data_IF_216125688547
#
_entry.id   IF_216125688547
#
_cell.length_a   1.000
_cell.length_b   1.000
_cell.length_c   1.000
_cell.angle_alpha   90.00
_cell.angle_beta   90.00
_cell.angle_gamma   90.00
#
_symmetry.space_group_name_H-M   'P 1'
#
loop_
_entity.id
_entity.type
_entity.pdbx_description
1 polymer ?
#
# COMPACT_ATOMS: atom_id res chain seq x y z
N UNK A 1 -20.10 5.14 4.90
CA UNK A 1 -20.22 4.09 4.78
C UNK A 1 -20.25 2.84 3.69
N UNK A 2 -21.17 2.77 2.82
CA UNK A 2 -21.27 2.48 1.45
C UNK A 2 -20.10 2.44 0.47
N UNK A 3 -19.08 2.93 0.41
CA UNK A 3 -17.71 2.91 -0.13
C UNK A 3 -17.04 2.05 0.54
N UNK A 4 -16.74 1.60 2.01
CA UNK A 4 -16.01 0.98 2.97
C UNK A 4 -16.43 -0.42 2.27
N UNK A 5 -17.63 -0.67 2.57
CA UNK A 5 -18.34 -2.41 2.25
C UNK A 5 -18.25 -2.64 1.03
N UNK A 6 -18.51 -1.87 -0.45
CA UNK A 6 -18.38 -1.89 -1.43
C UNK A 6 -16.62 -2.62 -1.63
N UNK A 7 -15.43 -2.15 -0.93
CA UNK A 7 -13.94 -2.05 -1.55
C UNK A 7 -13.60 -2.78 0.05
N UNK A 8 -14.22 -3.40 0.80
CA UNK A 8 -13.76 -4.21 1.73
C UNK A 8 -12.91 -4.84 1.47
N UNK A 9 -12.70 -5.84 0.78
CA UNK A 9 -11.61 -6.46 0.05
C UNK A 9 -10.29 -6.04 -0.01
N UNK A 10 -10.52 -5.25 -0.67
CA UNK A 10 -9.13 -4.47 -0.69
C UNK A 10 -8.45 -4.24 -0.38
N UNK A 11 -9.35 -2.95 0.80
CA UNK A 11 -8.65 -2.70 2.32
C UNK A 11 -8.35 -4.35 3.19
N UNK A 12 -9.00 -4.83 3.06
CA UNK A 12 -8.57 -5.93 3.86
C UNK A 12 -7.41 -7.19 3.38
N UNK A 13 -7.15 -6.92 2.39
CA UNK A 13 -6.16 -7.10 1.48
C UNK A 13 -5.11 -6.27 1.89
N UNK A 14 -5.00 -4.84 1.74
CA UNK A 14 -3.92 -4.37 1.74
C UNK A 14 -3.41 -4.15 3.36
N UNK A 15 -4.79 -4.42 4.14
CA UNK A 15 -4.51 -4.15 5.76
C UNK A 15 -3.35 -5.77 5.62
N UNK A 16 -3.85 -6.91 5.55
CA UNK A 16 -3.25 -8.12 5.56
C UNK A 16 -1.53 -7.81 5.06
N UNK A 17 -1.37 -7.40 4.00
CA UNK A 17 -0.38 -7.19 2.86
C UNK A 17 0.79 -6.06 3.92
N UNK A 18 0.07 -5.14 4.57
CA UNK A 18 0.81 -3.96 5.23
C UNK A 18 1.51 -5.03 7.19
N UNK A 19 0.19 -5.40 7.22
CA UNK A 19 0.74 -6.27 8.87
C UNK A 19 2.00 -7.33 8.41
N UNK A 20 1.56 -8.12 7.71
CA UNK A 20 2.16 -9.35 6.79
C UNK A 20 3.81 -8.69 6.45
N UNK A 21 4.22 -7.60 6.04
CA UNK A 21 5.50 -6.53 5.60
C UNK A 21 6.21 -5.91 7.43
N UNK A 22 4.79 -5.97 8.02
CA UNK A 22 5.48 -5.46 9.57
C UNK A 22 6.06 -6.76 10.62
N UNK A 23 5.80 -7.97 9.83
CA UNK A 23 6.11 -8.82 10.65
C UNK A 23 7.67 -9.48 10.82
N UNK A 24 7.77 -9.13 11.87
CA UNK A 24 9.73 -8.99 12.24
C UNK A 24 10.22 -10.65 11.35
N UNK A 25 9.37 -12.05 11.96
CA UNK A 25 9.97 -13.24 10.69
C UNK A 25 10.25 -12.80 9.38
N UNK A 26 9.21 -11.81 8.59
CA UNK A 26 9.21 -11.94 7.32
C UNK A 26 10.30 -10.93 6.67
N UNK A 27 10.55 -10.18 7.59
CA UNK A 27 11.70 -9.27 7.32
C UNK A 27 13.17 -9.63 7.22
N UNK A 28 12.99 -10.04 8.59
CA UNK A 28 14.95 -10.96 8.83
C UNK A 28 14.46 -11.69 7.95
N UNK A 29 13.96 -12.84 7.61
CA UNK A 29 13.83 -13.95 6.66
C UNK A 29 14.23 -13.59 5.06
N UNK A 30 13.49 -12.20 4.67
CA UNK A 30 13.79 -11.55 3.70
C UNK A 30 15.52 -11.43 3.59
N UNK A 31 15.33 -10.55 4.68
CA UNK A 31 17.16 -9.80 4.54
C UNK A 31 18.11 -11.27 4.84
N UNK A 32 17.93 -11.60 5.25
CA UNK A 32 19.04 -13.44 5.47
C UNK A 32 18.56 -14.04 4.10
N UNK A 33 17.78 -14.32 3.06
CA UNK A 33 17.64 -15.24 2.13
C UNK A 33 18.11 -14.20 0.98
N UNK A 34 17.93 -12.63 0.47
CA UNK A 34 18.79 -12.29 -0.06
C UNK A 34 19.44 -10.72 0.21
N UNK A 35 20.70 -10.80 1.01
CA UNK A 35 21.50 -10.14 1.58
C UNK A 35 21.75 -8.72 0.71
N UNK A 36 21.55 -8.82 -0.95
CA UNK A 36 21.13 -7.91 -1.91
C UNK A 36 20.22 -7.38 -1.46
N UNK A 37 18.84 -7.49 -1.10
CA UNK A 37 17.66 -6.64 -0.54
C UNK A 37 17.93 -5.67 0.58
N UNK A 38 19.29 -5.77 1.00
CA UNK A 38 19.38 -4.94 2.01
C UNK A 38 20.61 -3.76 2.25
N UNK A 39 21.53 -3.83 0.79
CA UNK A 39 22.22 -2.60 -0.01
C UNK A 39 21.13 -1.49 0.43
N UNK A 40 19.73 -1.36 -0.58
CA UNK A 40 18.69 -0.20 -0.06
C UNK A 40 19.00 0.10 1.36
N UNK A 41 18.70 -0.78 2.04
CA UNK A 41 18.43 0.01 3.56
C UNK A 41 19.45 0.39 4.37
N UNK A 42 20.93 0.04 3.90
CA UNK A 42 22.10 0.67 4.36
C UNK A 42 22.20 1.94 3.52
N UNK A 43 21.82 2.05 2.58
CA UNK A 43 21.74 3.45 1.72
C UNK A 43 20.09 4.13 2.05
N UNK A 44 19.78 4.00 3.25
CA UNK A 44 18.78 4.71 4.06
C UNK A 44 17.36 4.47 2.85
N UNK A 45 16.97 3.65 2.08
CA UNK A 45 16.08 3.64 0.92
C UNK A 45 14.54 3.22 1.84
N UNK A 46 13.45 3.20 1.75
CA UNK A 46 12.51 3.01 2.06
C UNK A 46 11.78 1.70 1.68
N UNK A 47 11.27 0.45 2.78
CA UNK A 47 11.42 -0.91 2.42
C UNK A 47 10.28 -0.82 1.11
N UNK A 48 10.11 -1.93 0.89
CA UNK A 48 9.21 -2.19 -0.46
C UNK A 48 7.60 -1.92 -0.09
N UNK A 49 7.18 -2.12 1.44
CA UNK A 49 6.01 -1.94 1.41
C UNK A 49 5.84 -0.95 2.72
N UNK A 50 5.00 0.08 3.32
CA UNK A 50 4.76 0.13 4.33
C UNK A 50 4.61 -0.80 5.56
N UNK A 51 5.57 -1.36 6.57
CA UNK A 51 5.66 -2.01 7.32
C UNK A 51 4.53 -1.16 8.45
N UNK A 52 3.23 -2.40 9.00
CA UNK A 52 2.36 -1.88 10.02
C UNK A 52 3.18 -2.80 11.45
N UNK A 53 3.53 -2.19 12.18
CA UNK A 53 4.77 -2.61 13.43
C UNK A 53 4.10 -2.46 14.69
N UNK A 54 3.36 -3.64 14.96
CA UNK A 54 1.99 -3.09 16.42
C UNK A 54 3.57 -2.79 17.36
N UNK A 55 4.94 -2.75 17.75
CA UNK A 55 5.77 -1.95 18.85
C UNK A 55 6.91 -1.89 17.73
N UNK A 56 7.18 -0.93 18.43
CA UNK A 56 8.43 -0.15 17.87
C UNK A 56 9.27 -1.19 18.66
N UNK A 57 10.58 -1.51 17.61
CA UNK A 57 11.85 -2.33 17.64
C UNK A 57 13.34 -1.75 18.23
N UNK A 58 12.98 -1.53 20.04
CA UNK A 58 13.76 -1.22 20.83
C UNK A 58 14.02 0.49 20.86
N UNK A 59 15.43 0.27 21.97
CA UNK A 59 15.04 1.68 22.10
C UNK A 59 15.79 2.93 21.07
N UNK A 60 15.28 4.30 20.64
CA UNK A 60 15.96 5.04 19.64
C UNK A 60 14.70 4.51 18.37
N UNK A 61 13.83 3.54 18.63
CA UNK A 61 12.94 3.41 17.62
C UNK A 61 11.85 3.87 17.58
N UNK A 62 11.32 4.78 17.69
CA UNK A 62 10.20 5.58 18.30
C UNK A 62 9.89 6.41 16.84
N UNK A 63 10.96 7.33 16.79
CA UNK A 63 10.74 7.98 15.25
C UNK A 63 10.19 7.55 14.29
N UNK A 64 11.36 6.62 13.38
CA UNK A 64 10.77 5.36 12.90
C UNK A 64 9.91 4.00 12.64
N UNK A 65 8.91 4.45 13.82
CA UNK A 65 7.97 3.51 13.79
C UNK A 65 6.63 4.45 13.95
N UNK A 66 6.61 5.97 14.04
CA UNK A 66 5.53 6.89 13.43
C UNK A 66 5.49 7.12 12.13
N UNK A 67 7.26 7.51 11.99
CA UNK A 67 7.35 7.46 10.25
C UNK A 67 6.51 6.08 9.61
N UNK A 68 6.65 5.06 9.83
CA UNK A 68 6.08 4.06 9.48
C UNK A 68 4.76 4.19 9.52
N UNK A 69 3.51 4.36 10.91
CA UNK A 69 2.83 4.39 10.97
C UNK A 69 2.29 6.16 9.84
N UNK A 70 2.44 6.85 9.88
CA UNK A 70 2.20 8.00 9.05
C UNK A 70 1.90 7.31 7.86
N UNK A 71 3.14 6.51 7.27
CA UNK A 71 3.25 6.05 6.08
C UNK A 71 1.70 4.90 5.81
N UNK A 72 1.47 4.11 6.30
CA UNK A 72 0.51 3.01 6.38
C UNK A 72 -0.53 4.25 6.58
N UNK A 73 -0.73 5.52 7.15
CA UNK A 73 -2.01 6.13 7.20
C UNK A 73 -1.92 6.85 5.90
N UNK A 74 -1.23 7.12 4.83
CA UNK A 74 -0.84 7.77 3.76
C UNK A 74 -1.61 6.81 2.75
N UNK A 75 -1.24 5.21 2.51
CA UNK A 75 -1.30 4.38 2.22
C UNK A 75 -3.26 3.96 1.83
N UNK A 76 -3.52 4.29 3.17
CA UNK A 76 -4.92 3.58 3.38
C UNK A 76 -5.74 5.22 3.00
N UNK A 77 -5.18 6.29 3.24
CA UNK A 77 -6.06 7.72 2.73
C UNK A 77 -6.11 7.97 1.62
N UNK A 78 -4.73 7.59 0.68
CA UNK A 78 -4.90 7.20 -0.63
C UNK A 78 -5.72 6.85 -1.62
N UNK A 79 -5.75 5.78 -1.04
CA UNK A 79 -6.05 4.54 -1.60
C UNK A 79 -8.10 4.59 -1.48
N UNK A 80 -8.71 5.26 -0.05
CA UNK A 80 -9.72 5.44 0.36
C UNK A 80 -10.22 6.86 -0.55
N UNK A 81 -9.30 7.82 -0.58
CA UNK A 81 -9.77 9.05 -1.90
C UNK A 81 -9.96 8.68 -3.30
N UNK A 82 -8.55 7.76 -3.66
CA UNK A 82 -9.15 7.10 -4.96
C UNK A 82 -10.28 6.47 -5.51
N UNK A 83 -10.10 5.22 -4.76
CA UNK A 83 -11.46 4.53 -5.09
C UNK A 83 -13.09 4.75 -4.34
N UNK A 84 -12.99 6.20 -3.49
CA UNK A 84 -14.21 6.98 -2.88
C UNK A 84 -14.39 7.70 -4.78
N UNK A 85 -13.69 8.13 -5.26
CA UNK A 85 -13.57 9.00 -6.80
C UNK A 85 -14.10 7.84 -7.65
N UNK A 86 -13.71 6.83 -7.90
CA UNK A 86 -14.22 5.78 -8.77
C UNK A 86 -15.32 5.51 -8.32
N UNK A 87 -15.70 5.20 -7.18
CA UNK A 87 -17.60 4.58 -7.06
C UNK A 87 -17.85 5.62 -7.61
N UNK A 88 -18.02 6.88 -6.99
CA UNK A 88 -18.70 8.16 -7.34
C UNK A 88 -19.10 8.44 -9.25
N UNK A 89 -17.89 8.27 -9.65
CA UNK A 89 -17.85 8.11 -10.74
C UNK A 89 -18.10 6.66 -11.76
N UNK A 90 -18.34 5.95 -11.16
CA UNK A 90 -18.65 4.09 -12.11
C UNK A 90 -19.64 3.75 -10.68
N UNK A 91 -20.65 3.94 -10.22
CA UNK A 91 -21.63 3.13 -9.29
C UNK A 91 -21.55 1.62 -9.50
N UNK A 92 -21.58 1.36 -10.57
CA UNK A 92 -21.71 -0.08 -11.33
C UNK A 92 -20.65 -0.37 -12.29
N UNK A 93 -19.58 -0.39 -11.67
CA UNK A 93 -18.58 -0.98 -12.44
C UNK A 93 -18.57 -2.20 -12.91
N UNK A 94 -17.60 -2.63 -13.97
CA UNK A 94 -17.81 -3.61 -14.65
C UNK A 94 -16.58 -4.32 -14.05
N UNK A 95 -16.08 -5.57 -14.24
CA UNK A 95 -15.36 -6.43 -13.78
C UNK A 95 -13.77 -5.70 -14.63
N UNK A 96 -13.63 -5.26 -15.29
CA UNK A 96 -12.50 -4.73 -15.41
C UNK A 96 -12.15 -2.91 -14.98
N UNK A 97 -13.25 -2.42 -14.67
CA UNK A 97 -12.75 -1.19 -14.57
C UNK A 97 -12.85 -1.18 -12.96
N UNK A 98 -13.22 -2.45 -12.05
CA UNK A 98 -13.35 -2.86 -10.61
C UNK A 98 -11.42 -2.76 -10.31
N UNK A 99 -11.13 -3.75 -11.47
CA UNK A 99 -9.88 -4.31 -11.60
C UNK A 99 -8.86 -2.61 -12.12
N UNK A 100 -9.31 -2.13 -12.32
CA UNK A 100 -8.60 -1.14 -13.34
C UNK A 100 -8.91 -0.26 -11.77
N UNK A 101 -9.46 0.08 -11.26
CA UNK A 101 -9.90 1.43 -10.13
C UNK A 101 -9.47 0.53 -8.80
N UNK A 102 -9.37 -0.95 -8.54
CA UNK A 102 -8.54 -1.11 -7.22
C UNK A 102 -6.78 -1.22 -7.52
N UNK A 103 -6.51 -1.63 -8.83
CA UNK A 103 -5.05 -1.50 -9.38
C UNK A 103 -4.22 -0.02 -9.05
N UNK A 104 -5.00 0.80 -9.88
CA UNK A 104 -4.38 1.87 -9.80
C UNK A 104 -4.55 2.66 -8.59
N UNK A 105 -5.59 2.60 -7.51
CA UNK A 105 -5.45 2.65 -6.68
C UNK A 105 -4.52 2.44 -5.52
N UNK A 106 -4.36 1.24 -5.44
CA UNK A 106 -3.44 0.27 -4.65
C UNK A 106 -1.81 0.83 -5.45
N UNK A 107 -1.25 1.21 -6.72
CA UNK A 107 -0.71 1.52 -7.26
C UNK A 107 0.18 2.99 -6.78
N UNK A 108 -1.08 4.03 -6.79
CA UNK A 108 -0.71 5.33 -6.61
C UNK A 108 -0.42 5.64 -5.04
N UNK A 109 -1.82 5.05 -4.52
CA UNK A 109 -1.13 5.14 -2.89
C UNK A 109 -0.15 4.33 -2.00
N UNK A 110 0.33 3.34 -2.45
CA UNK A 110 2.01 3.09 -2.39
C UNK A 110 3.16 3.71 -3.05
N UNK A 111 3.06 4.21 -3.83
CA UNK A 111 4.07 5.24 -4.36
C UNK A 111 4.04 6.61 -3.42
N UNK A 112 2.80 7.39 -3.38
CA UNK A 112 2.98 8.44 -2.34
C UNK A 112 3.02 7.83 -0.66
N UNK A 113 2.56 6.77 -0.33
CA UNK A 113 2.74 6.45 1.31
C UNK A 113 4.46 6.22 1.29
N UNK A 114 5.37 5.63 0.23
CA UNK A 114 6.91 5.46 0.39
C UNK A 114 7.81 6.77 0.22
N UNK A 115 6.52 7.71 -0.82
CA UNK A 115 7.89 8.85 -0.95
C UNK A 115 7.10 9.75 0.27
N UNK A 116 6.18 9.87 1.16
CA UNK A 116 6.30 10.31 2.67
C UNK A 116 6.90 10.07 3.30
N UNK A 117 7.08 9.00 3.28
CA UNK A 117 8.06 7.80 4.34
C UNK A 117 9.70 8.12 4.02
N UNK A 118 10.18 8.25 2.98
CA UNK A 118 10.76 8.76 2.12
C UNK A 118 11.52 10.20 2.83
N UNK A 119 10.54 10.31 2.46
CA UNK A 119 10.96 11.94 2.65
C UNK A 119 10.95 12.82 4.43
N UNK A 120 10.46 12.00 5.54
CA UNK A 120 10.44 12.12 6.54
C UNK A 120 11.83 11.61 6.90
N UNK A 121 11.77 10.13 6.41
CA UNK A 121 13.34 9.97 6.85
C UNK A 121 14.47 10.47 6.82
N UNK A 122 14.48 11.42 5.68
CA UNK A 122 15.51 12.22 4.80
C UNK A 122 15.55 13.49 5.89
N UNK A 123 14.57 13.81 6.53
CA UNK A 123 14.66 15.06 7.19
C UNK A 123 15.08 14.70 8.62
N UNK A 124 14.95 13.37 9.00
CA UNK A 124 14.89 12.54 10.42
C UNK A 124 16.54 12.11 10.45
N UNK A 125 17.22 11.88 9.26
CA UNK A 125 18.60 11.25 9.04
C UNK A 125 19.70 12.76 8.51
N UNK A 126 19.41 13.88 8.12
CA UNK A 126 19.94 14.95 7.96
C UNK A 126 20.85 14.55 6.58
N UNK A 127 20.11 13.97 5.84
CA UNK A 127 20.70 13.42 4.62
C UNK A 127 21.09 14.56 3.68
N UNK A 128 22.02 14.60 3.08
CA UNK A 128 22.63 15.10 2.21
C UNK A 128 21.99 15.65 0.80
N UNK A 129 21.80 16.55 -0.17
CA UNK A 129 21.26 16.74 -1.20
C UNK A 129 21.23 15.52 -2.38
N UNK A 130 22.52 15.08 -2.27
CA UNK A 130 23.19 13.50 -2.81
C UNK A 130 22.21 12.16 -2.64
N UNK A 131 22.26 12.51 -1.07
CA UNK A 131 21.84 10.97 -0.53
C UNK A 131 20.20 11.03 -0.83
N UNK A 132 19.57 12.24 -0.38
CA UNK A 132 18.05 12.40 -0.63
C UNK A 132 17.65 12.09 -2.17
N UNK A 133 18.37 13.06 -3.36
CA UNK A 133 18.15 12.34 -4.76
C UNK A 133 18.04 10.55 -5.19
N UNK A 134 18.96 10.30 -4.61
CA UNK A 134 19.20 8.55 -4.40
C UNK A 134 17.88 8.20 -4.04
N UNK A 135 18.47 8.69 -3.03
CA UNK A 135 16.86 7.72 -1.89
C UNK A 135 15.16 7.75 -2.32
N UNK A 136 14.99 9.00 -3.06
CA UNK A 136 13.96 9.29 -3.73
C UNK A 136 13.44 8.64 -5.24
N UNK A 137 14.77 8.44 -5.84
CA UNK A 137 14.92 7.95 -7.14
C UNK A 137 14.66 5.68 -7.03
N UNK A 138 15.33 5.41 -5.71
CA UNK A 138 15.28 4.49 -5.72
C UNK A 138 13.92 3.95 -4.63
N UNK A 139 13.31 4.81 -4.08
CA UNK A 139 12.03 4.91 -3.34
C UNK A 139 10.84 4.37 -4.58
N UNK A 140 10.89 5.42 -5.51
CA UNK A 140 10.05 5.58 -6.41
C UNK A 140 10.02 4.15 -7.49
N UNK A 141 11.16 3.74 -8.12
CA UNK A 141 11.57 2.82 -8.51
C UNK A 141 11.10 1.47 -8.28
N UNK A 142 11.23 1.07 -6.72
CA UNK A 142 10.99 -0.02 -5.72
C UNK A 142 9.16 0.15 -5.79
N UNK A 143 8.84 1.18 -5.17
CA UNK A 143 7.37 1.55 -5.47
C UNK A 143 6.47 1.31 -6.63
N UNK A 144 6.99 1.70 -7.86
CA UNK A 144 6.67 0.88 -9.01
C UNK A 144 6.42 -0.39 -9.48
N UNK A 145 7.63 -1.19 -9.31
CA UNK A 145 8.01 -2.75 -9.16
C UNK A 145 6.51 -3.07 -8.00
N UNK A 146 6.95 -2.72 -7.22
CA UNK A 146 6.50 -3.44 -5.31
C UNK A 146 4.53 -3.21 -6.03
N UNK A 147 4.19 -2.10 -6.50
CA UNK A 147 2.98 -1.25 -6.66
C UNK A 147 2.07 -1.54 -7.74
N UNK A 148 2.67 -2.34 -8.75
CA UNK A 148 2.49 -3.51 -9.94
C UNK A 148 1.80 -4.66 -9.34
N UNK A 149 2.92 -5.53 -8.66
CA UNK A 149 2.72 -6.55 -8.19
C UNK A 149 1.56 -6.45 -6.98
N UNK A 150 1.21 -5.53 -6.09
CA UNK A 150 0.28 -5.56 -5.23
C UNK A 150 -0.99 -5.25 -6.04
N UNK A 151 -1.16 -3.95 -6.76
CA UNK A 151 -2.30 -3.57 -7.95
C UNK A 151 -2.63 -4.70 -8.01
N UNK A 152 -1.69 -5.86 -8.89
CA UNK A 152 -2.62 -6.82 -9.52
C UNK A 152 -3.23 -8.01 -8.37
N UNK A 153 -3.08 -8.25 -7.38
CA UNK A 153 -3.54 -8.74 -5.93
C UNK A 153 -4.51 -8.36 -5.89
N UNK A 154 -4.59 -6.76 -5.55
CA UNK A 154 -6.01 -6.35 -5.01
C UNK A 154 -6.61 -5.93 -6.20
N UNK A 155 -6.22 -5.96 -7.73
CA UNK A 155 -7.35 -5.89 -8.13
C UNK A 155 -8.03 -7.01 -8.85
N UNK A 156 -7.76 -7.72 -8.67
CA UNK A 156 -7.91 -9.45 -8.72
C UNK A 156 -8.79 -9.52 -7.11
N UNK A 157 -8.73 -9.30 -6.25
CA UNK A 157 -9.62 -9.21 -5.31
C UNK A 157 -10.92 -8.28 -4.96
N UNK A 158 -11.23 -7.20 -5.69
CA UNK A 158 -12.19 -5.72 -6.81
C UNK A 158 -12.76 -6.98 -6.74
N UNK A 159 -12.20 -7.49 -8.23
CA UNK A 159 -13.08 -8.35 -9.13
C UNK A 159 -13.92 -9.22 -8.52
N UNK A 160 -13.39 -10.40 -7.89
CA UNK A 160 -14.06 -11.02 -6.93
C UNK A 160 -15.05 -10.36 -5.92
N UNK A 161 -15.16 -9.02 -5.29
CA UNK A 161 -15.72 -8.56 -5.14
C UNK A 161 -17.13 -8.04 -5.49
N UNK A 162 -16.97 -7.95 -6.62
CA UNK A 162 -18.42 -7.75 -7.52
C UNK A 162 -19.41 -8.48 -8.02
N UNK A 163 -18.36 -9.31 -8.46
CA UNK A 163 -19.10 -10.84 -9.02
C UNK A 163 -20.10 -11.68 -7.24
N UNK A 164 -19.44 -11.23 -6.28
CA UNK A 164 -20.38 -11.66 -5.11
C UNK A 164 -21.42 -10.97 -4.62
N UNK A 165 -21.31 -9.45 -4.94
CA UNK A 165 -22.12 -8.44 -5.15
C UNK A 165 -23.62 -8.45 -6.26
N UNK A 166 -23.23 -8.74 -7.65
CA UNK A 166 -24.52 -9.45 -8.49
C UNK A 166 -24.87 -10.64 -8.27
N UNK A 167 -24.77 -11.49 -6.94
CA UNK A 167 -25.53 -12.87 -6.46
C UNK A 167 -26.32 -12.28 -5.63
N UNK A 168 -25.68 -11.50 -4.86
CA UNK A 168 -27.05 -11.14 -3.54
C UNK A 168 -28.29 -9.96 -3.81
N UNK A 169 -28.15 -9.47 -4.88
CA UNK A 169 -29.34 -8.36 -5.62
C UNK A 169 -30.53 -8.84 -6.30
N UNK A 170 -31.87 -9.51 -5.76
CA UNK A 170 -32.73 -10.64 -6.40
C UNK A 170 -33.03 -9.61 -7.62
N UNK A 171 -33.43 -10.19 -8.40
CA UNK A 171 -34.26 -9.44 -9.91
C UNK A 171 -35.21 -8.81 -9.23
N UNK A 172 -35.37 -7.43 -10.09
CA UNK A 172 -36.41 -6.77 -9.43
C UNK A 172 -37.74 -7.54 -9.98
N UNK A 173 -38.71 -8.10 -8.97
CA UNK A 173 -39.99 -8.64 -9.77
C UNK A 173 -40.50 -7.72 -10.23
N UNK A 174 -40.71 -7.43 -11.46
CA UNK A 174 -41.62 -6.83 -12.70
C UNK A 174 -42.98 -6.75 -11.99
N UNK A 175 -43.82 -5.86 -11.31
CA UNK A 175 -44.86 -5.95 -10.66
C UNK A 175 -45.71 -5.40 -12.12
#
# INVERSE_FOLDING_TARGET
MRVIKQHLGVFCTLLAIVTISGLGAVVVGARTAVPYLVLPSAVGTTSFIPPLRLTPLGRGALDYWLIDIIGVAVLFVAALLHLSHSARTHPNPTRAQAFRSAFTATFFALIAANVSRALLMSVLTDSSLGAYAGLMVGTILISILTGIALGFATGTVAVFSTRNQSEIEPEPTVA
#
